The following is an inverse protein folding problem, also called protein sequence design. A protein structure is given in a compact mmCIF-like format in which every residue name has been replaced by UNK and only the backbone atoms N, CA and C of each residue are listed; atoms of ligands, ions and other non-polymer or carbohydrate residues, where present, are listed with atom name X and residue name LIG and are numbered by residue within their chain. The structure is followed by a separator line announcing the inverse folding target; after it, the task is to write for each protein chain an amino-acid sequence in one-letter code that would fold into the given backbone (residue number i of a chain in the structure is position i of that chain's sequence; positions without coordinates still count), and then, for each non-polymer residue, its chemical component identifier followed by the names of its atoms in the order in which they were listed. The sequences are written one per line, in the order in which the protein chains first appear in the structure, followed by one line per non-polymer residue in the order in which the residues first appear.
data_IF_736809556636
#
_entry.id   IF_736809556636
#
_cell.length_a   1.000
_cell.length_b   1.000
_cell.length_c   1.000
_cell.angle_alpha   90.00
_cell.angle_beta   90.00
_cell.angle_gamma   90.00
#
_symmetry.space_group_name_H-M   'P 1'
#
loop_
_entity.id
_entity.type
_entity.pdbx_description
1 polymer ?
#
# COMPACT_ATOMS: atom_id res chain seq x y z
N UNK A 1 -26.19 -8.68 32.58
CA UNK A 1 -25.33 -8.54 31.32
C UNK A 1 -23.97 -8.79 31.65
N UNK A 2 -23.36 -10.16 31.27
CA UNK A 2 -21.93 -10.18 31.33
C UNK A 2 -21.34 -9.48 30.19
N UNK A 3 -20.35 -8.58 31.09
CA UNK A 3 -19.51 -7.13 30.74
C UNK A 3 -18.32 -8.32 29.10
N UNK A 4 -18.56 -8.04 28.01
CA UNK A 4 -17.59 -8.15 27.14
C UNK A 4 -16.79 -7.71 27.03
N UNK A 5 -15.74 -8.38 27.75
CA UNK A 5 -14.07 -7.99 28.15
C UNK A 5 -13.15 -8.22 26.46
N UNK A 6 -13.77 -8.29 25.70
CA UNK A 6 -13.20 -8.57 24.28
C UNK A 6 -13.18 -7.19 23.15
N UNK A 7 -12.34 -6.87 22.24
CA UNK A 7 -12.25 -6.43 21.45
C UNK A 7 -13.79 -6.84 20.23
N UNK A 8 -14.30 -5.89 19.55
CA UNK A 8 -15.35 -6.87 17.88
C UNK A 8 -14.91 -7.12 17.14
N UNK A 9 -15.67 -8.30 16.70
CA UNK A 9 -14.65 -9.04 15.50
C UNK A 9 -14.12 -8.07 14.84
N UNK A 10 -13.37 -8.21 14.28
CA UNK A 10 -12.23 -8.03 13.24
C UNK A 10 -11.03 -7.04 13.51
N UNK A 11 -11.28 -6.71 14.62
CA UNK A 11 -10.09 -5.27 15.47
C UNK A 11 -9.62 -6.06 16.39
N UNK A 12 -8.45 -5.62 16.97
CA UNK A 12 -7.59 -5.98 18.04
C UNK A 12 -6.70 -5.24 18.91
N UNK A 13 -6.49 -5.37 19.99
CA UNK A 13 -5.41 -4.47 21.01
C UNK A 13 -3.59 -4.95 20.12
N UNK A 14 -2.65 -3.73 19.97
CA UNK A 14 -1.59 -4.08 19.55
C UNK A 14 -0.98 -3.45 20.50
N UNK A 15 0.14 -4.45 21.04
CA UNK A 15 0.85 -3.79 22.67
C UNK A 15 2.22 -4.78 22.77
N UNK A 16 2.62 -4.05 23.57
CA UNK A 16 4.28 -4.42 23.42
C UNK A 16 5.44 -4.34 22.73
N UNK A 17 5.86 -5.48 22.13
CA UNK A 17 6.75 -5.91 21.33
C UNK A 17 6.18 -5.41 19.75
N UNK A 18 4.92 -6.31 19.37
CA UNK A 18 4.43 -6.05 18.30
C UNK A 18 4.03 -4.38 17.93
N UNK A 19 3.56 -3.72 18.91
CA UNK A 19 3.34 -2.40 18.91
C UNK A 19 4.59 -1.44 18.42
N UNK A 20 5.88 -1.78 19.05
CA UNK A 20 7.21 -1.19 18.91
C UNK A 20 7.73 -1.05 17.69
N UNK A 21 7.43 -2.92 16.92
CA UNK A 21 7.81 -3.25 15.31
C UNK A 21 7.00 -1.94 14.49
N UNK A 22 5.47 -2.08 14.91
CA UNK A 22 4.59 -1.25 13.86
C UNK A 22 4.98 0.22 13.93
N UNK A 23 5.61 0.92 14.87
CA UNK A 23 5.91 2.29 15.16
C UNK A 23 7.32 2.54 14.67
N UNK A 24 8.06 1.70 15.07
CA UNK A 24 9.21 1.10 14.44
C UNK A 24 9.80 1.18 12.66
N UNK A 25 8.78 0.31 12.24
CA UNK A 25 8.38 0.63 10.90
C UNK A 25 7.66 1.56 9.82
N UNK A 26 6.75 2.36 10.56
CA UNK A 26 5.86 4.03 10.23
C UNK A 26 7.03 4.86 9.72
N UNK A 27 7.55 4.51 11.31
CA UNK A 27 9.20 5.43 11.23
C UNK A 27 10.06 5.68 10.05
N UNK A 28 10.97 4.31 10.04
CA UNK A 28 11.45 4.11 8.67
C UNK A 28 10.35 4.14 7.42
N UNK A 29 9.20 4.13 6.90
CA UNK A 29 8.85 3.87 6.21
C UNK A 29 8.72 5.58 5.78
N UNK A 30 8.33 7.00 6.62
CA UNK A 30 7.61 7.82 6.74
C UNK A 30 9.16 8.46 6.57
N UNK A 31 10.70 8.05 6.71
CA UNK A 31 11.76 8.74 6.88
C UNK A 31 11.96 8.52 5.57
N UNK A 32 11.50 7.71 4.58
CA UNK A 32 11.97 7.51 3.14
C UNK A 32 11.23 8.53 2.20
N UNK A 33 9.99 8.22 2.53
CA UNK A 33 8.53 9.24 2.16
C UNK A 33 9.52 10.80 2.09
N UNK A 34 9.76 11.11 3.37
CA UNK A 34 10.16 12.58 4.07
C UNK A 34 12.03 12.85 2.88
N UNK A 35 12.02 11.57 2.74
CA UNK A 35 13.81 11.82 1.86
C UNK A 35 13.19 11.76 0.33
N UNK A 36 12.13 11.76 -0.01
CA UNK A 36 11.21 12.51 -1.66
C UNK A 36 10.83 13.72 -1.48
N UNK A 37 10.86 14.20 -0.16
CA UNK A 37 10.26 15.80 0.04
C UNK A 37 8.79 15.42 0.18
N UNK A 38 8.36 14.76 0.04
CA UNK A 38 6.76 14.86 0.61
C UNK A 38 6.54 15.28 2.21
N UNK A 39 5.16 15.89 2.52
CA UNK A 39 4.97 16.34 3.61
C UNK A 39 3.71 15.33 4.33
N UNK A 40 3.94 15.45 5.44
CA UNK A 40 2.99 14.53 6.76
C UNK A 40 1.59 15.48 6.30
N UNK A 41 0.46 14.54 5.82
CA UNK A 41 -0.81 15.11 6.22
C UNK A 41 -2.26 14.47 7.07
N UNK A 42 -2.91 14.57 7.52
CA UNK A 42 -3.67 14.00 8.64
C UNK A 42 -4.97 14.27 8.06
N UNK A 43 -6.04 13.77 7.63
CA UNK A 43 -7.47 13.60 7.34
C UNK A 43 -8.11 12.73 8.24
N UNK A 44 -9.40 13.06 8.45
CA UNK A 44 -10.46 12.79 9.73
C UNK A 44 -10.50 10.82 9.45
N UNK A 45 -11.00 10.42 10.57
CA UNK A 45 -10.76 8.88 10.46
C UNK A 45 -12.45 8.77 9.75
N UNK A 46 -13.13 9.52 10.30
CA UNK A 46 -14.95 9.70 9.46
C UNK A 46 -15.01 10.52 8.28
N UNK A 47 -15.67 10.74 7.36
CA UNK A 47 -15.45 11.37 6.69
C UNK A 47 -17.06 11.03 6.23
N UNK A 48 -17.81 12.10 5.09
CA UNK A 48 -18.98 12.12 4.47
C UNK A 48 -18.96 11.08 3.32
N UNK A 49 -19.85 10.10 3.42
CA UNK A 49 -19.82 8.79 2.51
C UNK A 49 -20.24 9.80 1.13
N UNK A 50 -20.78 10.65 0.76
CA UNK A 50 -20.44 10.69 -1.04
C UNK A 50 -18.81 11.41 -1.20
N UNK A 51 -17.82 11.50 -0.21
CA UNK A 51 -16.43 11.46 -0.51
C UNK A 51 -16.22 9.82 -1.01
N UNK A 52 -16.62 9.01 -0.82
CA UNK A 52 -16.54 7.62 -1.36
C UNK A 52 -17.47 6.87 -2.04
N UNK A 53 -18.63 7.47 -2.53
CA UNK A 53 -19.64 7.23 -3.59
C UNK A 53 -19.94 8.35 -4.29
N UNK A 54 -20.39 7.71 -5.06
CA UNK A 54 -21.17 8.89 -6.33
C UNK A 54 -22.68 9.36 -6.35
N UNK A 55 -22.99 8.92 -4.71
CA UNK A 55 -24.47 9.11 -4.22
C UNK A 55 -24.53 10.52 -3.55
N UNK A 56 -25.13 11.05 -3.51
CA UNK A 56 -25.58 12.45 -2.48
C UNK A 56 -26.13 12.03 -1.03
N UNK A 57 -25.91 12.19 -0.22
CA UNK A 57 -26.01 12.07 1.06
C UNK A 57 -25.49 12.76 2.73
N UNK A 58 -25.57 12.99 3.40
CA UNK A 58 -25.53 13.90 4.48
C UNK A 58 -24.90 12.63 5.79
N UNK A 59 -24.54 11.31 5.13
CA UNK A 59 -24.18 10.13 6.35
C UNK A 59 -22.72 10.22 6.29
N UNK A 60 -22.22 10.25 7.90
CA UNK A 60 -20.71 10.02 7.67
C UNK A 60 -20.04 8.44 7.82
N UNK A 61 -19.12 7.66 7.31
CA UNK A 61 -18.67 6.65 7.41
C UNK A 61 -17.26 6.72 8.04
N UNK A 62 -16.60 5.66 8.53
CA UNK A 62 -15.54 5.29 8.43
C UNK A 62 -14.41 5.13 7.37
N UNK A 63 -13.34 5.74 7.36
CA UNK A 63 -12.76 5.48 5.87
C UNK A 63 -12.98 4.42 5.89
N UNK A 64 -12.39 3.60 4.32
CA UNK A 64 -12.14 2.80 3.62
C UNK A 64 -10.85 2.52 2.66
N UNK A 65 -10.58 4.23 2.02
CA UNK A 65 -9.73 4.30 2.07
C UNK A 65 -9.07 5.78 2.14
N UNK A 66 -7.75 6.36 2.50
CA UNK A 66 -7.68 7.56 2.91
C UNK A 66 -7.27 8.69 1.50
N UNK A 67 -6.98 8.01 0.28
CA UNK A 67 -6.81 8.93 -0.79
C UNK A 67 -7.99 9.55 -1.40
N UNK A 68 -9.49 9.45 -0.96
CA UNK A 68 -10.08 9.96 -1.25
C UNK A 68 -10.78 11.17 -0.94
N UNK A 69 -10.33 11.32 0.59
CA UNK A 69 -9.79 11.82 1.86
C UNK A 69 -9.18 12.69 1.87
N UNK A 70 -7.92 13.00 0.86
CA UNK A 70 -6.47 13.91 0.48
C UNK A 70 -6.66 14.43 -1.06
N UNK A 71 -7.71 14.12 -1.70
CA UNK A 71 -8.14 14.57 -2.91
C UNK A 71 -9.23 15.54 -2.46
N UNK A 72 -9.98 15.19 -1.63
CA UNK A 72 -11.12 16.18 -0.93
C UNK A 72 -10.28 17.20 -0.24
N UNK A 73 -9.51 17.26 0.66
CA UNK A 73 -8.39 17.88 1.05
C UNK A 73 -7.48 19.00 0.38
N UNK A 74 -7.39 18.71 -1.02
CA UNK A 74 -6.55 19.30 -1.23
C UNK A 74 -6.98 20.24 -2.17
N UNK A 75 -7.87 19.35 -3.05
CA UNK A 75 -9.50 20.16 -3.77
C UNK A 75 -9.63 21.39 -2.72
N UNK A 76 -9.65 21.39 -1.31
CA UNK A 76 -10.53 22.47 -0.50
C UNK A 76 -9.12 23.18 0.24
N UNK A 77 -8.53 23.13 0.47
CA UNK A 77 -7.33 23.54 0.68
C UNK A 77 -6.02 23.97 0.31
N UNK A 78 -5.53 23.65 -0.70
CA UNK A 78 -4.99 23.74 -1.74
C UNK A 78 -5.30 24.92 -2.60
N UNK A 79 -6.54 26.02 -2.60
CA UNK A 79 -6.79 25.91 -3.78
C UNK A 79 -5.95 26.87 -4.20
N UNK A 80 -5.05 27.72 -3.59
CA UNK A 80 -3.54 28.70 -4.38
C UNK A 80 -2.46 28.22 -4.40
N UNK A 81 -2.45 27.28 -3.95
CA UNK A 81 -0.98 26.19 -3.90
C UNK A 81 -0.32 25.96 -5.64
N UNK A 82 1.02 26.30 -5.41
CA UNK A 82 1.75 25.57 -7.03
C UNK A 82 1.54 24.45 -7.18
N UNK A 83 1.21 23.67 -8.02
CA UNK A 83 1.88 22.18 -8.20
C UNK A 83 2.92 22.16 -8.32
N UNK A 84 4.27 20.93 -8.10
CA UNK A 84 3.04 19.53 -7.81
C UNK A 84 3.44 19.76 -6.36
N UNK A 85 1.94 19.00 -5.54
CA UNK A 85 1.70 18.87 -4.06
C UNK A 85 2.19 17.55 -4.01
N UNK A 86 3.11 17.44 -2.91
CA UNK A 86 3.49 15.94 -2.00
C UNK A 86 3.36 16.00 -0.84
N UNK A 87 2.32 14.68 -0.61
CA UNK A 87 1.78 14.41 0.65
C UNK A 87 1.80 13.09 0.82
N UNK A 88 2.13 12.96 1.88
CA UNK A 88 2.28 11.56 2.68
C UNK A 88 1.78 11.51 3.70
N UNK A 89 1.15 10.28 4.37
CA UNK A 89 0.35 9.85 5.42
C UNK A 89 0.44 8.62 6.15
N UNK A 90 0.12 8.36 6.99
CA UNK A 90 0.07 7.59 8.35
C UNK A 90 -1.54 7.10 9.16
N UNK A 91 -2.00 6.26 8.92
CA UNK A 91 -3.26 6.16 9.20
C UNK A 91 -4.26 4.56 9.14
N UNK A 92 -5.53 4.73 9.58
CA UNK A 92 -6.08 3.48 9.86
C UNK A 92 -7.44 3.52 8.64
N UNK A 93 -7.68 2.58 8.14
CA UNK A 93 -8.73 2.47 6.75
C UNK A 93 -9.35 1.26 7.46
N UNK A 94 -10.64 1.35 7.36
CA UNK A 94 -11.84 0.08 7.45
C UNK A 94 -12.77 -0.45 6.92
N UNK A 95 -12.42 -1.43 6.58
CA UNK A 95 -13.11 -2.59 5.46
C UNK A 95 -14.24 -3.49 5.59
N UNK A 96 -14.91 -3.82 5.77
CA UNK A 96 -15.79 -4.73 6.23
C UNK A 96 -16.15 -5.88 5.25
N UNK A 97 -15.06 -6.87 5.54
CA UNK A 97 -14.81 -8.05 4.76
C UNK A 97 -15.72 -9.08 5.74
N UNK A 98 -16.61 -9.98 4.83
CA UNK A 98 -17.08 -10.88 5.37
C UNK A 98 -16.56 -11.87 6.79
N UNK A 99 -16.86 -11.99 7.44
CA UNK A 99 -16.78 -12.63 8.50
C UNK A 99 -15.77 -14.30 8.46
N UNK A 100 -15.92 -14.95 7.57
CA UNK A 100 -15.65 -16.18 7.32
C UNK A 100 -13.22 -16.08 6.64
N UNK A 101 -13.35 -14.68 6.42
CA UNK A 101 -11.91 -14.69 5.98
C UNK A 101 -10.88 -14.29 6.72
N UNK A 102 -11.03 -14.52 8.17
CA UNK A 102 -9.82 -14.17 9.01
C UNK A 102 -9.26 -12.79 8.70
N UNK A 103 -9.50 -11.99 7.91
CA UNK A 103 -8.68 -10.90 7.65
C UNK A 103 -9.63 -9.47 8.99
N UNK A 104 -8.38 -8.69 9.15
CA UNK A 104 -8.76 -7.53 9.35
C UNK A 104 -9.91 -6.58 8.94
N UNK A 105 -10.66 -6.15 9.98
CA UNK A 105 -11.50 -4.96 9.06
C UNK A 105 -10.75 -3.36 9.54
N UNK A 106 -10.57 -3.47 10.56
CA UNK A 106 -8.90 -2.02 10.80
C UNK A 106 -7.72 -2.81 9.98
N UNK A 107 -6.89 -1.96 8.97
CA UNK A 107 -5.75 -1.85 8.91
C UNK A 107 -5.36 -0.92 9.01
N UNK A 108 -3.91 -0.61 9.43
CA UNK A 108 -2.63 0.89 9.11
C UNK A 108 -2.17 0.88 7.66
N UNK A 109 -2.64 1.85 7.04
CA UNK A 109 -2.00 2.28 5.67
C UNK A 109 -1.35 3.81 6.16
N UNK A 110 -0.34 3.70 5.08
CA UNK A 110 0.77 4.56 5.09
C UNK A 110 1.50 4.90 3.60
N UNK A 111 1.10 5.77 2.97
CA UNK A 111 1.18 6.29 1.39
C UNK A 111 1.82 7.39 1.46
N UNK A 112 1.78 7.65 -0.46
CA UNK A 112 2.19 9.12 -0.94
C UNK A 112 1.11 9.54 -2.07
N UNK A 113 0.86 10.72 -2.05
CA UNK A 113 0.24 11.11 -3.04
C UNK A 113 1.10 11.81 -4.07
N UNK A 114 1.37 12.42 -5.07
CA UNK A 114 1.62 13.35 -6.11
C UNK A 114 0.81 14.01 -6.97
N UNK A 115 0.31 15.08 -6.55
CA UNK A 115 -0.84 15.93 -7.32
C UNK A 115 -0.90 16.81 -8.11
N UNK A 116 -0.57 16.95 -9.83
CA UNK A 116 -0.34 17.83 -10.01
C UNK A 116 0.34 17.45 -11.29
N UNK A 117 0.89 16.47 -11.24
CA UNK A 117 1.66 15.92 -12.46
C UNK A 117 1.25 14.69 -13.09
N UNK A 118 1.52 15.25 -14.74
CA UNK A 118 1.63 13.76 -15.60
C UNK A 118 2.76 13.85 -16.78
N UNK A 119 4.19 13.02 -15.75
CA UNK A 119 4.93 12.66 -16.30
C UNK A 119 5.13 11.32 -16.09
N UNK A 120 6.20 10.56 -16.74
CA UNK A 120 6.76 9.23 -16.63
C UNK A 120 7.69 9.24 -15.53
N UNK A 121 8.74 10.81 -15.41
CA UNK A 121 9.15 10.62 -13.88
C UNK A 121 8.67 10.61 -13.21
N UNK A 122 7.31 10.80 -12.83
CA UNK A 122 6.54 10.80 -11.49
C UNK A 122 5.74 9.24 -11.05
N UNK A 123 5.60 8.72 -12.58
CA UNK A 123 5.50 7.64 -12.51
C UNK A 123 6.54 6.61 -11.87
N UNK A 124 7.97 6.89 -12.26
CA UNK A 124 8.92 6.37 -11.74
C UNK A 124 9.65 6.04 -10.56
N UNK A 125 9.29 7.91 -9.82
CA UNK A 125 9.71 8.73 -8.89
C UNK A 125 8.84 7.52 -7.70
N UNK A 126 7.34 7.02 -7.59
CA UNK A 126 6.40 6.70 -7.22
C UNK A 126 6.77 4.97 -6.56
N UNK A 127 7.35 4.63 -8.04
CA UNK A 127 7.78 3.08 -8.02
C UNK A 127 9.10 3.06 -7.44
N UNK A 128 10.25 3.64 -7.98
CA UNK A 128 11.29 3.56 -6.90
C UNK A 128 11.57 4.12 -5.46
N UNK A 129 10.05 5.28 -4.94
CA UNK A 129 9.55 5.52 -3.85
C UNK A 129 9.18 4.24 -2.87
N UNK A 130 8.32 3.10 -3.62
CA UNK A 130 7.99 2.25 -2.89
C UNK A 130 8.96 1.13 -2.90
N UNK A 131 10.20 0.38 -3.73
CA UNK A 131 11.23 -0.40 -3.44
C UNK A 131 12.06 0.36 -2.49
N UNK A 132 12.15 1.32 -2.50
CA UNK A 132 13.48 1.87 -1.12
C UNK A 132 12.50 1.84 -0.06
N UNK A 133 11.09 2.00 0.15
CA UNK A 133 10.55 2.07 1.62
C UNK A 133 10.45 0.51 2.34
N UNK A 134 10.03 -0.30 0.74
CA UNK A 134 10.47 -1.74 1.36
C UNK A 134 11.32 -2.34 1.34
N UNK A 135 12.86 -2.10 0.87
CA UNK A 135 14.06 -2.15 0.79
C UNK A 135 14.31 -1.74 2.33
N UNK A 136 13.55 -0.48 3.08
CA UNK A 136 13.85 -0.02 3.93
C UNK A 136 13.86 -0.95 5.39
N UNK A 137 12.73 -1.43 5.12
CA UNK A 137 12.16 -2.19 6.06
C UNK A 137 12.69 -3.43 6.68
N UNK A 138 13.75 -3.69 5.98
CA UNK A 138 14.31 -4.82 6.11
C UNK A 138 13.61 -6.03 5.35
N UNK A 139 13.13 -6.02 4.30
CA UNK A 139 12.57 -6.93 3.33
C UNK A 139 13.30 -6.76 2.02
N UNK A 140 13.64 -7.95 1.41
CA UNK A 140 14.82 -8.45 0.57
C UNK A 140 13.88 -9.24 -0.80
N UNK A 141 12.95 -10.24 -0.66
CA UNK A 141 12.43 -11.07 -1.55
C UNK A 141 11.18 -9.98 -1.80
N UNK A 142 11.00 -9.26 -2.90
CA UNK A 142 9.44 -8.97 -3.43
C UNK A 142 9.48 -8.34 -4.64
N UNK A 143 8.56 -8.57 -5.28
CA UNK A 143 8.32 -7.53 -6.64
C UNK A 143 7.44 -7.04 -6.75
N UNK A 144 7.40 -5.73 -7.65
CA UNK A 144 6.83 -5.09 -8.02
C UNK A 144 5.54 -4.94 -9.59
N UNK A 145 4.64 -5.42 -9.59
CA UNK A 145 4.21 -5.72 -10.22
C UNK A 145 3.31 -4.68 -11.07
N UNK A 146 3.74 -4.55 -12.17
CA UNK A 146 3.07 -2.49 -12.81
C UNK A 146 2.12 -3.20 -14.08
N UNK A 147 1.34 -2.73 -14.03
CA UNK A 147 0.04 -2.83 -15.24
C UNK A 147 -0.28 -1.42 -15.82
N UNK A 148 -0.93 -1.40 -17.05
CA UNK A 148 -1.39 -0.05 -17.14
C UNK A 148 -3.39 -0.20 -17.54
N UNK A 149 -3.88 0.58 -17.14
CA UNK A 149 -5.48 0.36 -17.12
C UNK A 149 -5.58 0.58 -18.70
N UNK A 150 -4.90 1.46 -19.80
CA UNK A 150 -5.72 1.39 -21.15
C UNK A 150 -5.56 0.52 -21.65
N UNK A 151 -4.34 -0.97 -21.30
CA UNK A 151 -4.12 -1.72 -22.02
C UNK A 151 -5.20 -2.49 -21.99
N UNK A 152 -5.70 -2.90 -20.75
CA UNK A 152 -6.76 -4.12 -20.76
C UNK A 152 -8.09 -3.12 -21.08
N UNK A 153 -8.41 -2.07 -21.27
CA UNK A 153 -9.85 -1.33 -21.91
C UNK A 153 -9.46 -1.18 -22.93
N UNK A 154 -8.83 -1.42 -23.76
CA UNK A 154 -8.64 -1.24 -24.75
C UNK A 154 -8.99 -2.44 -25.78
N UNK A 155 -8.32 -3.54 -25.22
CA UNK A 155 -9.12 -5.06 -25.11
C UNK A 155 -10.65 -5.32 -24.86
N UNK A 156 -11.10 -4.76 -24.36
CA UNK A 156 -12.29 -4.60 -24.30
C UNK A 156 -13.44 -4.12 -25.27
N UNK A 157 -12.92 -2.95 -25.46
CA UNK A 157 -13.34 -1.89 -26.50
C UNK A 157 -12.96 -2.48 -27.78
N UNK A 158 -12.48 -3.08 -28.00
CA UNK A 158 -12.25 -3.95 -29.13
C UNK A 158 -12.84 -5.15 -29.49
N UNK A 159 -13.18 -5.77 -28.31
CA UNK A 159 -13.76 -7.14 -28.44
C UNK A 159 -15.44 -6.64 -28.44
N UNK A 160 -15.61 -5.24 -28.66
CA UNK A 160 -17.01 -4.44 -28.63
C UNK A 160 -18.28 -4.90 -27.40
N UNK A 161 -17.67 -5.29 -26.33
CA UNK A 161 -18.14 -5.73 -25.24
C UNK A 161 -19.16 -4.54 -24.40
N UNK A 162 -20.38 -5.07 -24.19
CA UNK A 162 -20.99 -4.43 -23.85
C UNK A 162 -20.49 -4.52 -21.59
N UNK A 163 -21.20 -3.38 -20.90
CA UNK A 163 -20.64 -2.97 -19.64
C UNK A 163 -20.79 -4.44 -18.90
N UNK A 164 -22.07 -5.13 -18.61
CA UNK A 164 -21.67 -6.28 -18.17
C UNK A 164 -21.30 -7.96 -18.44
N UNK A 165 -20.90 -7.62 -19.83
CA UNK A 165 -19.49 -8.77 -20.43
C UNK A 165 -18.57 -8.67 -19.75
N UNK A 166 -18.16 -6.90 -20.01
CA UNK A 166 -16.84 -6.49 -19.78
C UNK A 166 -16.16 -6.65 -18.13
N UNK A 167 -17.56 -6.74 -17.14
CA UNK A 167 -17.40 -6.79 -15.81
C UNK A 167 -17.13 -7.87 -15.45
N UNK A 168 -17.58 -9.64 -16.58
CA UNK A 168 -17.73 -10.64 -16.48
C UNK A 168 -16.19 -11.10 -16.79
N UNK A 169 -15.31 -10.29 -17.28
CA UNK A 169 -14.26 -11.03 -18.10
C UNK A 169 -13.48 -10.59 -16.99
N UNK A 170 -13.71 -8.88 -16.13
CA UNK A 170 -12.40 -8.30 -15.43
C UNK A 170 -12.42 -9.69 -14.65
N UNK A 171 -13.69 -10.16 -13.64
CA UNK A 171 -13.82 -10.94 -12.72
C UNK A 171 -13.02 -12.35 -13.11
N UNK A 172 -13.08 -12.75 -14.23
CA UNK A 172 -12.15 -14.02 -14.70
C UNK A 172 -10.82 -13.81 -14.76
N UNK A 173 -10.78 -12.16 -15.45
CA UNK A 173 -9.16 -12.20 -15.62
C UNK A 173 -8.53 -11.69 -14.26
N UNK A 174 -8.95 -10.97 -13.42
CA UNK A 174 -8.94 -11.00 -11.56
C UNK A 174 -8.48 -12.20 -10.96
N UNK A 175 -9.16 -13.42 -11.09
CA UNK A 175 -9.28 -14.39 -10.53
C UNK A 175 -7.95 -15.37 -11.35
N UNK A 176 -7.51 -15.16 -12.20
CA UNK A 176 -6.68 -16.00 -13.42
C UNK A 176 -7.25 -16.80 -13.69
N UNK A 177 -8.57 -16.57 -14.17
CA UNK A 177 -9.75 -17.96 -14.56
C UNK A 177 -9.58 -17.52 -16.12
N UNK A 178 -8.21 -17.82 -16.86
CA UNK A 178 -8.03 -17.78 -18.27
C UNK A 178 -9.06 -18.89 -19.25
N UNK A 179 -8.94 -19.72 -18.57
CA UNK A 179 -10.02 -20.79 -19.54
C UNK A 179 -11.57 -19.83 -19.65
N UNK A 180 -11.82 -19.59 -18.43
CA UNK A 180 -13.04 -18.68 -18.55
C UNK A 180 -13.36 -17.56 -19.26
N UNK A 181 -12.32 -16.85 -19.62
CA UNK A 181 -12.35 -15.81 -20.43
C UNK A 181 -12.40 -16.45 -21.92
N UNK A 182 -11.52 -17.61 -22.21
CA UNK A 182 -11.53 -18.06 -23.60
C UNK A 182 -12.86 -18.45 -23.87
N UNK A 183 -13.53 -19.54 -23.22
CA UNK A 183 -15.15 -19.78 -23.12
C UNK A 183 -16.26 -18.88 -23.37
N UNK A 184 -15.45 -17.58 -22.46
CA UNK A 184 -16.88 -16.40 -23.00
C UNK A 184 -16.37 -15.81 -24.56
N UNK A 185 -15.54 -15.77 -24.82
CA UNK A 185 -15.27 -15.01 -25.93
C UNK A 185 -15.34 -15.78 -27.30
N UNK A 186 -15.52 -17.58 -27.15
CA UNK A 186 -16.02 -18.37 -27.98
C UNK A 186 -17.11 -18.61 -28.38
N UNK A 187 -18.13 -17.80 -27.58
CA UNK A 187 -19.18 -17.83 -27.86
C UNK A 187 -19.81 -16.22 -28.45
N UNK A 188 -18.58 -15.32 -28.72
CA UNK A 188 -18.82 -13.77 -28.94
C UNK A 188 -18.34 -13.46 -30.46
N UNK A 189 -19.06 -12.86 -31.24
CA UNK A 189 -18.44 -12.40 -32.58
C UNK A 189 -17.31 -11.29 -31.72
N UNK A 190 -16.35 -11.64 -31.50
CA UNK A 190 -15.02 -10.95 -31.83
C UNK A 190 -13.44 -11.30 -32.63
N UNK A 191 -13.19 -10.27 -33.39
CA UNK A 191 -12.44 -10.42 -34.16
C UNK A 191 -11.02 -11.32 -33.55
N UNK A 192 -10.78 -12.29 -34.50
CA UNK A 192 -9.43 -13.25 -34.59
C UNK A 192 -8.08 -12.29 -33.71
N UNK A 193 -7.86 -11.52 -34.33
CA UNK A 193 -6.76 -11.01 -33.52
C UNK A 193 -7.03 -10.24 -32.41
N UNK A 194 -8.40 -10.22 -31.64
CA UNK A 194 -8.71 -9.51 -30.68
C UNK A 194 -8.56 -10.65 -29.62
N UNK A 195 -9.50 -11.90 -29.82
CA UNK A 195 -8.94 -13.20 -29.18
C UNK A 195 -7.35 -13.61 -28.77
N UNK A 196 -6.46 -13.32 -30.18
CA UNK A 196 -5.32 -13.55 -30.21
C UNK A 196 -4.64 -13.12 -28.31
N UNK A 197 -4.66 -11.48 -28.71
CA UNK A 197 -4.84 -10.90 -27.92
C UNK A 197 -5.02 -11.05 -26.50
N UNK A 198 -6.38 -11.59 -25.95
CA UNK A 198 -7.09 -12.30 -24.76
C UNK A 198 -5.98 -13.41 -24.25
N UNK A 199 -5.97 -14.40 -25.67
CA UNK A 199 -5.24 -15.72 -24.89
C UNK A 199 -3.67 -15.17 -24.82
N UNK A 200 -3.14 -14.46 -25.36
CA UNK A 200 -1.68 -14.30 -24.53
C UNK A 200 -1.81 -13.27 -23.18
N UNK A 201 -2.65 -12.90 -23.00
CA UNK A 201 -2.61 -12.01 -20.95
C UNK A 201 -2.32 -13.02 -20.56
N UNK A 202 -2.10 -13.91 -20.06
CA UNK A 202 -1.18 -14.96 -19.03
C UNK A 202 0.03 -14.92 -19.13
N UNK A 203 0.73 -14.81 -20.86
CA UNK A 203 1.58 -15.04 -20.64
C UNK A 203 2.39 -13.63 -20.78
N UNK A 204 1.52 -12.59 -20.23
CA UNK A 204 1.78 -11.31 -20.78
C UNK A 204 2.12 -10.42 -18.99
N UNK A 205 2.86 -11.04 -18.62
CA UNK A 205 3.32 -11.54 -17.22
C UNK A 205 4.74 -11.88 -17.04
N UNK A 206 6.00 -11.01 -16.56
CA UNK A 206 7.29 -11.00 -16.42
C UNK A 206 7.79 -9.58 -16.56
N UNK A 207 9.29 -9.74 -16.79
CA UNK A 207 10.16 -8.46 -16.74
C UNK A 207 9.60 -7.87 -18.24
N UNK A 208 10.67 -6.69 -18.53
CA UNK A 208 10.30 -5.79 -19.50
C UNK A 208 10.08 -6.00 -20.98
N UNK A 209 11.20 -7.76 -21.16
CA UNK A 209 10.58 -8.24 -22.32
C UNK A 209 9.42 -8.51 -23.01
N UNK A 210 8.31 -8.75 -21.83
CA UNK A 210 7.06 -8.99 -22.05
C UNK A 210 6.42 -7.45 -23.05
N UNK A 211 7.12 -6.51 -22.68
CA UNK A 211 6.68 -5.16 -23.29
C UNK A 211 6.70 -5.43 -25.03
N UNK A 212 7.63 -5.97 -25.59
CA UNK A 212 7.79 -5.91 -27.26
C UNK A 212 6.49 -6.84 -27.58
N UNK A 213 6.43 -8.44 -26.59
CA UNK A 213 5.11 -8.85 -27.41
C UNK A 213 3.89 -8.33 -26.68
N UNK A 214 3.60 -7.75 -25.80
CA UNK A 214 2.31 -7.16 -25.80
C UNK A 214 2.10 -5.29 -26.77
N UNK A 215 3.42 -5.20 -27.74
CA UNK A 215 3.24 -4.17 -28.23
C UNK A 215 2.47 -5.04 -29.83
N UNK A 216 3.16 -5.91 -29.86
CA UNK A 216 2.63 -6.58 -31.22
C UNK A 216 1.08 -6.85 -31.07
N UNK A 217 0.55 -7.23 -30.33
CA UNK A 217 -0.99 -7.53 -30.12
C UNK A 217 -1.99 -6.45 -29.29
N UNK A 218 -1.19 -5.21 -29.22
CA UNK A 218 -2.28 -4.27 -28.73
C UNK A 218 -3.10 -3.34 -29.43
N UNK A 219 -3.85 -3.46 -28.82
CA UNK A 219 -5.39 -3.28 -29.78
C UNK A 219 -5.98 -1.70 -29.86
N UNK A 220 -5.07 -1.31 -30.93
CA UNK A 220 -5.44 -0.05 -31.36
C UNK A 220 -4.16 1.04 -30.80
N UNK A 221 -4.13 2.65 -30.76
CA UNK A 221 -3.52 3.47 -30.84
C UNK A 221 -3.09 3.96 -29.23
N UNK A 222 -4.20 3.54 -28.08
CA UNK A 222 -4.44 3.97 -26.55
C UNK A 222 -3.67 2.73 -26.44
N UNK A 223 -3.84 1.48 -26.37
CA UNK A 223 -3.12 0.35 -25.93
C UNK A 223 -1.44 0.77 -26.31
N UNK A 224 -1.53 0.48 -27.44
CA UNK A 224 0.24 1.32 -27.90
C UNK A 224 1.30 1.97 -27.20
N UNK A 225 0.32 3.06 -26.81
CA UNK A 225 0.56 4.38 -25.75
C UNK A 225 0.97 3.61 -24.46
N UNK A 226 0.07 3.47 -24.16
CA UNK A 226 0.27 2.25 -22.63
C UNK A 226 1.29 1.65 -21.77
N UNK A 227 1.91 0.70 -23.86
CA UNK A 227 3.14 -0.14 -23.53
C UNK A 227 4.49 0.89 -23.65
N UNK A 228 4.41 2.09 -24.91
CA UNK A 228 5.66 2.71 -24.59
C UNK A 228 6.00 3.87 -23.19
N UNK A 229 4.53 4.21 -22.52
CA UNK A 229 4.91 4.56 -21.18
C UNK A 229 5.33 3.72 -20.10
N UNK A 230 5.22 2.74 -20.41
CA UNK A 230 5.82 1.20 -19.55
C UNK A 230 7.19 0.92 -19.81
N UNK A 231 7.40 0.84 -21.25
CA UNK A 231 8.62 0.75 -21.14
C UNK A 231 10.13 1.96 -21.04
N UNK A 232 9.41 2.82 -21.09
CA UNK A 232 9.96 4.64 -20.93
C UNK A 232 10.05 4.48 -19.10
N UNK A 233 9.20 3.88 -18.67
CA UNK A 233 9.35 4.28 -17.11
C UNK A 233 10.34 2.73 -16.54
N UNK A 234 10.58 1.78 -17.38
CA UNK A 234 11.71 0.64 -16.83
C UNK A 234 13.01 1.38 -17.22
N UNK A 235 13.26 2.48 -18.46
CA UNK A 235 14.25 2.52 -18.60
C UNK A 235 14.78 4.01 -17.63
N UNK A 236 13.53 4.46 -16.54
CA UNK A 236 13.98 5.50 -15.51
C UNK A 236 14.34 4.50 -14.52
N UNK A 237 13.18 3.31 -14.10
CA UNK A 237 13.58 2.57 -12.79
C UNK A 237 15.44 1.59 -12.91
N UNK A 238 15.66 1.78 -14.23
CA UNK A 238 16.85 1.31 -14.14
C UNK A 238 18.07 1.58 -13.93
N UNK A 239 17.85 3.62 -14.38
CA UNK A 239 18.51 4.64 -13.55
C UNK A 239 18.51 4.49 -11.87
N UNK A 240 17.48 4.71 -11.37
CA UNK A 240 16.95 4.02 -9.90
C UNK A 240 17.74 2.84 -9.71
N UNK A 241 18.26 2.16 -10.19
CA UNK A 241 18.78 1.13 -9.84
C UNK A 241 17.62 -0.02 -8.88
N UNK A 242 16.66 0.03 -9.17
CA UNK A 242 15.24 -0.51 -9.10
C UNK A 242 14.55 -1.57 -9.65
N UNK A 243 15.22 -1.86 -10.87
CA UNK A 243 14.35 -2.71 -11.78
C UNK A 243 14.64 -4.38 -11.23
N UNK A 244 15.53 -5.07 -10.67
CA UNK A 244 15.17 -6.46 -9.88
C UNK A 244 13.91 -6.56 -9.84
N UNK A 245 13.46 -5.54 -9.09
CA UNK A 245 12.46 -5.93 -8.04
C UNK A 245 11.35 -5.19 -9.03
N UNK A 246 11.21 -4.97 -10.57
CA UNK A 246 9.93 -4.79 -11.49
C UNK A 246 9.71 -5.96 -11.55
N UNK A 247 8.44 -6.08 -12.31
CA UNK A 247 7.73 -7.02 -12.98
C UNK A 247 7.02 -6.30 -13.65
N UNK A 248 6.65 -6.70 -14.95
CA UNK A 248 5.04 -5.95 -15.82
C UNK A 248 4.42 -7.04 -15.92
N UNK A 249 2.95 -7.30 -15.49
CA UNK A 249 1.49 -7.77 -15.71
C UNK A 249 0.27 -7.15 -15.91
N UNK A 250 0.62 -7.06 -17.87
CA UNK A 250 -0.48 -6.53 -18.47
C UNK A 250 -2.10 -7.43 -18.38
N UNK A 251 -1.95 -8.05 -17.25
CA UNK A 251 -3.46 -8.89 -17.06
C UNK A 251 -4.35 -7.81 -15.58
N UNK A 252 -3.35 -7.16 -15.22
CA UNK A 252 -3.48 -6.08 -13.89
C UNK A 252 -4.57 -5.40 -14.74
N UNK A 253 -5.85 -5.40 -13.91
CA UNK A 253 -7.37 -4.48 -14.05
C UNK A 253 -7.88 -3.69 -13.05
N UNK A 254 -8.00 -2.46 -12.69
CA UNK A 254 -8.02 -1.76 -11.35
C UNK A 254 -8.95 -1.94 -10.83
N UNK A 255 -9.00 -2.40 -9.46
CA UNK A 255 -9.85 -2.77 -8.51
C UNK A 255 -10.80 -1.52 -8.04
N UNK A 256 -10.23 -0.15 -8.01
CA UNK A 256 -10.73 0.78 -7.66
C UNK A 256 -11.54 1.51 -9.11
N UNK A 257 -12.42 1.86 -9.16
CA UNK A 257 -12.76 2.23 -10.78
C UNK A 257 -12.32 3.55 -10.48
N UNK A 258 -11.36 4.29 -9.88
CA UNK A 258 -11.11 5.78 -10.33
C UNK A 258 -9.40 5.87 -11.22
N UNK A 259 -8.54 4.15 -11.45
CA UNK A 259 -7.53 4.48 -11.82
C UNK A 259 -7.48 4.94 -13.62
N UNK A 260 -6.33 5.43 -14.02
CA UNK A 260 -6.55 6.24 -15.48
C UNK A 260 -5.36 5.92 -15.46
N UNK A 261 -4.42 5.38 -15.37
CA UNK A 261 -2.84 5.20 -16.29
C UNK A 261 -2.22 3.96 -15.61
N UNK A 262 -1.09 3.68 -15.47
CA UNK A 262 -0.61 2.92 -14.37
C UNK A 262 -0.74 2.37 -12.96
N UNK A 263 -0.95 1.03 -12.96
CA UNK A 263 -1.75 0.56 -11.47
C UNK A 263 -0.22 -0.13 -11.27
N UNK A 264 -0.19 -0.92 -9.50
CA UNK A 264 1.05 -1.01 -9.78
C UNK A 264 1.03 -2.20 -8.29
N UNK A 265 1.44 -3.41 -7.65
CA UNK A 265 1.27 -3.53 -6.62
C UNK A 265 2.17 -4.20 -5.98
N UNK A 266 3.04 -4.10 -4.50
CA UNK A 266 3.65 -5.26 -4.30
C UNK A 266 3.76 -6.42 -3.54
N UNK A 267 3.73 -7.50 -4.23
CA UNK A 267 4.08 -8.70 -3.53
C UNK A 267 5.36 -9.22 -2.96
N UNK A 268 5.31 -9.96 -2.36
CA UNK A 268 6.01 -10.61 -1.52
C UNK A 268 5.21 -12.33 -0.76
N UNK A 269 6.64 -12.88 -0.45
CA UNK A 269 6.36 -14.01 0.15
C UNK A 269 5.69 -14.30 1.48
N UNK A 270 4.76 -14.66 1.98
CA UNK A 270 4.10 -15.02 3.03
C UNK A 270 3.07 -14.24 3.26
N UNK A 271 2.42 -13.53 2.37
CA UNK A 271 1.06 -13.02 2.17
C UNK A 271 -0.20 -13.38 1.53
N UNK A 272 -1.20 -13.65 1.90
CA UNK A 272 -2.01 -13.63 0.85
C UNK A 272 -2.68 -12.76 -0.08
N UNK A 273 -1.82 -11.66 -0.17
CA UNK A 273 -2.43 -10.43 -0.56
C UNK A 273 -1.27 -9.33 -0.94
N UNK A 274 -1.25 -8.78 -1.46
CA UNK A 274 -0.53 -7.38 -1.72
C UNK A 274 -0.24 -6.24 -1.01
N UNK A 275 1.23 -6.29 -0.26
CA UNK A 275 1.43 -5.38 0.73
C UNK A 275 1.79 -3.82 0.57
N UNK A 276 1.45 -3.36 -1.03
CA UNK A 276 1.33 -2.37 -1.33
C UNK A 276 0.42 -2.15 -2.53
N UNK A 277 -0.54 -1.51 -2.51
CA UNK A 277 -0.87 -0.48 -4.22
C UNK A 277 -1.36 0.38 -3.74
N UNK A 278 -1.10 0.61 -5.68
CA UNK A 278 -0.98 2.38 -6.46
C UNK A 278 -1.72 2.18 -7.89
N UNK A 279 -1.37 3.71 -7.94
CA UNK A 279 -1.34 4.04 -9.32
C UNK A 279 -2.17 5.35 -9.76
N UNK A 280 -2.21 5.92 -11.12
CA UNK A 280 -2.30 6.90 -11.47
C UNK A 280 -4.06 7.21 -11.26
N UNK A 281 -4.68 7.96 -11.00
CA UNK A 281 -6.15 8.04 -10.73
C UNK A 281 -6.10 10.00 -11.05
N UNK A 282 -6.25 10.21 -12.35
CA UNK A 282 -6.24 11.64 -12.83
C UNK A 282 -7.68 12.54 -12.64
N UNK A 283 -9.19 11.43 -12.92
CA UNK A 283 -10.30 12.14 -12.37
C UNK A 283 -10.28 12.11 -11.26
N UNK A 284 -9.69 11.42 -9.95
CA UNK A 284 -10.77 11.30 -8.72
C UNK A 284 -11.06 13.04 -8.08
N UNK A 285 -10.27 13.83 -8.34
CA UNK A 285 -10.44 15.27 -7.90
C UNK A 285 -11.63 16.12 -8.49
N UNK A 286 -11.58 15.50 -9.53
CA UNK A 286 -12.99 16.37 -10.49
C UNK A 286 -14.07 16.47 -9.78
N UNK A 287 -14.17 14.91 -8.88
CA UNK A 287 -15.59 15.45 -7.70
C UNK A 287 -15.81 16.41 -6.95
N UNK A 288 -14.55 17.03 -6.92
CA UNK A 288 -14.15 17.95 -5.77
C UNK A 288 -14.00 19.38 -6.74
N UNK A 289 -14.16 19.69 -7.86
CA UNK A 289 -14.07 20.56 -8.27
C UNK A 289 -12.40 20.74 -9.41
N UNK A 290 -11.83 19.96 -9.06
CA UNK A 290 -10.56 20.22 -9.38
C UNK A 290 -10.03 19.07 -10.63
N UNK A 291 -9.63 19.95 -11.87
CA UNK A 291 -9.44 18.56 -12.38
C UNK A 291 -7.33 18.28 -12.70
N UNK A 292 -6.98 17.47 -11.99
CA UNK A 292 -5.75 17.54 -11.76
C UNK A 292 -5.09 16.13 -11.79
N UNK A 293 -4.15 15.85 -12.55
CA UNK A 293 -3.44 14.42 -12.41
C UNK A 293 -2.84 14.48 -11.51
N UNK A 294 -3.10 12.92 -10.79
CA UNK A 294 -2.57 12.55 -9.61
C UNK A 294 -2.06 11.21 -9.88
N UNK A 295 -1.03 10.68 -8.84
CA UNK A 295 -0.41 9.50 -8.48
C UNK A 295 -0.12 9.33 -6.73
N UNK A 296 -0.37 7.96 -6.55
CA UNK A 296 0.08 7.56 -5.29
C UNK A 296 -0.10 6.04 -5.04
N UNK A 297 0.50 6.03 -3.98
CA UNK A 297 0.10 4.96 -3.35
C UNK A 297 -0.03 4.62 -1.71
N UNK A 298 -0.42 3.37 -1.13
CA UNK A 298 -0.47 2.80 -0.01
C UNK A 298 0.13 1.21 0.46
N UNK A 299 0.84 1.51 1.56
CA UNK A 299 1.61 -0.15 2.13
C UNK A 299 0.73 -0.38 2.91
N UNK A 300 0.46 -1.36 2.77
CA UNK A 300 -0.52 -2.16 4.03
C UNK A 300 0.32 -2.26 5.00
N UNK A 301 0.32 -1.47 6.11
CA UNK A 301 1.44 -2.05 7.33
C UNK A 301 1.42 -3.45 8.11
N UNK A 302 -0.24 -3.67 8.17
CA UNK A 302 -0.31 -4.87 9.01
C UNK A 302 0.14 -6.33 8.15
N UNK A 303 -0.09 -6.47 6.85
CA UNK A 303 0.48 -7.48 5.79
C UNK A 303 2.01 -7.53 5.68
N UNK A 304 2.46 -6.09 5.51
CA UNK A 304 4.06 -5.79 5.65
C UNK A 304 4.49 -6.38 6.72
N UNK A 305 3.72 -6.32 7.88
CA UNK A 305 4.36 -6.87 9.50
C UNK A 305 4.13 -8.34 9.32
N UNK A 306 2.93 -8.91 8.86
CA UNK A 306 2.96 -10.67 8.63
C UNK A 306 3.81 -10.84 7.70
N UNK A 307 4.55 -10.53 6.47
CA UNK A 307 5.47 -11.03 5.65
C UNK A 307 7.33 -10.96 6.49
N UNK A 308 7.13 -9.74 7.20
CA UNK A 308 8.73 -9.92 7.76
C UNK A 308 8.38 -10.72 8.81
N UNK A 309 7.53 -10.94 9.76
CA UNK A 309 7.44 -12.15 10.84
C UNK A 309 7.57 -14.03 10.07
N UNK A 310 6.81 -14.19 8.83
CA UNK A 310 7.29 -15.55 8.43
C UNK A 310 8.04 -15.25 8.22
N UNK A 311 8.61 -14.21 7.17
CA UNK A 311 9.97 -14.44 6.53
C UNK A 311 11.15 -14.32 7.43
N UNK A 312 11.36 -14.44 8.71
CA UNK A 312 11.64 -14.41 10.38
C UNK A 312 13.03 -13.35 9.89
N UNK A 313 12.03 -11.78 9.35
CA UNK A 313 12.87 -10.80 9.57
C UNK A 313 13.12 -10.10 11.18
N UNK A 314 14.08 -9.81 11.22
CA UNK A 314 13.75 -9.22 12.63
C UNK A 314 14.15 -7.47 12.79
N UNK A 315 13.23 -6.80 12.84
CA UNK A 315 12.80 -5.25 13.14
C UNK A 315 13.33 -5.01 14.24
N UNK A 316 14.68 -4.22 14.01
CA UNK A 316 15.03 -4.05 15.27
C UNK A 316 14.22 -2.70 15.70
N UNK A 317 13.70 -2.77 17.22
CA UNK A 317 13.25 -1.88 17.75
C UNK A 317 14.23 -1.11 19.16
N UNK A 318 13.65 0.18 19.84
CA UNK A 318 14.51 0.43 20.43
C UNK A 318 14.65 -0.26 22.01
N UNK A 319 15.62 -0.80 21.92
CA UNK A 319 16.01 -1.55 23.64
C UNK A 319 15.56 -1.01 24.51
N UNK A 320 14.23 -1.51 25.59
CA UNK A 320 14.71 -1.22 27.23
C UNK A 320 14.99 -1.85 27.81
N UNK A 321 15.80 -0.79 29.08
CA UNK A 321 16.69 -1.33 29.97
C UNK A 321 16.38 -1.21 31.14
N UNK A 322 16.47 -1.91 31.69
CA UNK A 322 16.17 -1.95 33.37
C UNK A 322 16.91 -1.76 33.92
N UNK A 323 16.70 -0.76 34.94
CA UNK A 323 17.17 -0.55 36.52
C UNK A 323 16.71 -1.19 37.31
N UNK A 324 17.31 -1.77 38.24
CA UNK A 324 17.21 -2.74 39.24
C UNK A 324 17.36 -2.10 40.50
N UNK A 325 17.17 -0.94 41.11
CA UNK A 325 17.50 -0.95 42.81
C UNK A 325 16.56 -1.40 43.87
N UNK A 326 17.81 -1.09 45.30
CA UNK A 326 17.04 -1.46 46.56
C UNK A 326 16.59 -0.31 47.19
N UNK A 327 16.43 0.06 48.68
CA UNK A 327 15.51 1.30 48.87
C UNK A 327 17.43 2.06 49.13
N UNK A 328 18.36 1.68 49.82
CA UNK A 328 19.78 2.31 49.76
C UNK A 328 20.24 2.78 48.24
N UNK A 329 20.09 2.33 47.59
CA UNK A 329 20.67 3.10 46.01
C UNK A 329 19.59 3.44 45.15
N UNK A 330 18.55 3.93 45.93
CA UNK A 330 16.82 4.76 45.09
C UNK A 330 17.69 5.89 44.82
N UNK A 331 18.14 6.91 45.70
CA UNK A 331 18.56 8.78 45.26
C UNK A 331 19.36 8.21 43.59
N UNK A 332 20.34 7.34 43.89
CA UNK A 332 21.08 7.13 43.15
C UNK A 332 20.63 6.65 41.77
N UNK A 333 19.80 5.56 41.88
CA UNK A 333 19.38 5.09 41.01
C UNK A 333 18.34 6.17 39.84
N UNK A 334 17.65 7.07 40.56
CA UNK A 334 16.53 7.89 39.83
C UNK A 334 17.88 8.98 39.64
N UNK A 335 18.80 9.36 40.04
CA UNK A 335 19.60 10.62 39.06
C UNK A 335 20.14 9.79 37.97
N UNK A 336 20.70 8.23 38.16
CA UNK A 336 21.56 7.66 36.73
C UNK A 336 20.29 7.75 35.73
N UNK A 337 18.71 7.05 35.90
CA UNK A 337 18.12 6.71 35.20
C UNK A 337 17.36 8.18 34.35
N UNK A 338 17.42 9.09 35.20
CA UNK A 338 17.10 11.12 34.53
C UNK A 338 18.58 11.28 33.47
N UNK A 339 19.78 10.56 33.59
CA UNK A 339 20.96 10.86 33.14
C UNK A 339 21.19 10.38 31.57
N UNK A 340 20.54 9.03 31.84
CA UNK A 340 20.31 7.93 30.56
C UNK A 340 18.92 8.21 29.65
N UNK A 341 18.24 9.00 30.53
CA UNK A 341 16.35 9.38 29.52
C UNK A 341 17.18 10.99 28.87
N UNK A 342 17.67 11.69 29.61
CA UNK A 342 18.21 13.13 28.90
C UNK A 342 19.09 12.20 27.92
N UNK A 343 19.50 11.47 27.80
CA UNK A 343 20.36 11.14 26.28
C UNK A 343 19.72 10.38 25.18
N UNK A 344 18.03 10.30 25.30
CA UNK A 344 17.47 9.45 25.02
C UNK A 344 17.07 7.95 25.06
N UNK A 345 18.15 7.35 25.96
CA UNK A 345 18.02 5.59 26.45
C UNK A 345 16.25 5.63 27.20
N UNK A 346 15.74 4.65 26.71
CA UNK A 346 14.36 4.44 26.84
C UNK A 346 15.15 3.49 28.90
N UNK A 347 14.55 3.73 29.97
CA UNK A 347 15.33 3.46 31.36
C UNK A 347 13.65 2.61 32.33
N UNK A 348 13.56 1.75 32.00
CA UNK A 348 12.30 1.46 33.38
C UNK A 348 13.09 1.52 34.78
N UNK A 349 12.08 1.48 35.68
CA UNK A 349 13.09 1.44 36.94
C UNK A 349 11.97 0.41 37.83
N UNK A 350 12.78 -0.76 38.80
CA UNK A 350 12.21 -1.38 39.47
C UNK A 350 12.97 -2.01 40.83
N UNK A 351 11.70 -1.40 41.66
CA UNK A 351 12.63 -1.35 43.25
C UNK A 351 12.25 -3.32 43.77
N UNK A 352 13.49 -3.81 44.49
CA UNK A 352 13.74 -4.75 44.86
C UNK A 352 13.87 -4.51 46.39
N UNK A 353 13.44 -5.63 46.96
CA UNK A 353 13.68 -5.48 48.61
C UNK A 353 14.31 -6.91 49.08
N UNK A 354 14.55 -7.97 47.68
CA UNK A 354 15.60 -9.18 48.32
C UNK A 354 16.75 -9.00 47.02
N UNK A 355 17.63 -10.22 47.63
CA UNK A 355 18.92 -10.21 46.77
C UNK A 355 18.43 -10.98 45.64
N UNK A 356 17.40 -11.96 45.72
CA UNK A 356 17.08 -12.88 44.65
C UNK A 356 16.30 -12.44 43.17
N UNK A 357 17.37 -11.58 42.38
CA UNK A 357 17.04 -11.12 41.33
C UNK A 357 17.05 -12.14 40.18
N UNK A 358 17.69 -13.45 39.97
CA UNK A 358 17.38 -13.74 38.62
C UNK A 358 16.28 -14.22 38.43
N UNK A 359 15.21 -14.37 39.20
CA UNK A 359 13.64 -14.60 38.65
C UNK A 359 12.94 -13.46 37.81
N UNK A 360 13.57 -12.18 38.20
CA UNK A 360 13.28 -10.75 37.66
C UNK A 360 13.65 -10.91 36.48
N UNK A 361 14.96 -11.10 36.28
CA UNK A 361 15.57 -10.89 34.93
C UNK A 361 15.19 -12.11 34.20
N UNK A 362 14.78 -13.48 34.29
CA UNK A 362 14.07 -14.33 33.40
C UNK A 362 13.04 -13.80 32.93
N UNK A 363 12.01 -13.25 33.98
CA UNK A 363 10.54 -12.74 34.30
C UNK A 363 10.89 -11.28 32.92
N UNK A 364 11.72 -10.47 32.81
CA UNK A 364 11.70 -9.53 32.15
C UNK A 364 12.30 -9.52 30.52
N UNK A 365 13.26 -10.73 30.53
CA UNK A 365 13.62 -11.28 29.06
C UNK A 365 12.48 -11.88 28.23
N UNK A 366 11.78 -12.32 29.14
CA UNK A 366 10.30 -12.31 28.52
C UNK A 366 9.27 -12.00 27.69
N UNK A 367 9.29 -10.85 28.59
CA UNK A 367 8.69 -9.94 28.06
C UNK A 367 9.05 -8.52 27.18
N UNK A 368 10.31 -9.08 26.84
CA UNK A 368 11.14 -7.83 26.30
C UNK A 368 11.59 -8.84 24.74
#
# INVERSE_FOLDING_TARGET
MEQKLHTPEGVRDIYNKECEIKLTLQKKLSTVLHSYGYQDIQTPTFEYFDVFRKEIGSTSALRPDITPSIARAVATLFETEDFPIRLCYAGNTFINHSSYQGRLKENTQLGAELIGVDSIEADAEMLAMVVDGLKKTGLKEFQVSIGHVDFIQSLFQAAGLEEDEAEELRTLIANRNFFGVEEVLDHMDVADSVKEAFHLLPELTGGAEILDQALSVAPGEKAGQAIHRLKQIDELLRLYGVEDHITFDLSMSGNYGYYTGIIFRAYTYGTGDAVVRGGRYDHLLEKFGKNTPSIGFAIILDELMNALNRQNIQVETGGRNLLVYTQDTEKWAISLARTFRSKGKNIEMLKRNTEDDRQVYEEYGKRS
#
